data_IF_678787543320
#
_entry.id   IF_678787543320
#
_cell.length_a   1.000
_cell.length_b   1.000
_cell.length_c   1.000
_cell.angle_alpha   90.00
_cell.angle_beta   90.00
_cell.angle_gamma   90.00
#
_symmetry.space_group_name_H-M   'P 1'
#
loop_
_entity.id
_entity.type
_entity.pdbx_description
1 polymer ?
#
# COMPACT_ATOMS: atom_id res chain seq x y z
N UNK A 1 9.16 37.24 3.27
CA UNK A 1 8.14 37.28 2.23
C UNK A 1 7.55 36.65 1.60
N UNK A 2 6.42 36.67 1.54
CA UNK A 2 5.35 35.21 0.70
C UNK A 2 6.75 35.23 -0.91
N UNK A 3 6.74 33.94 -1.47
CA UNK A 3 7.19 34.50 -3.23
C UNK A 3 6.45 34.59 -3.97
N UNK A 4 6.82 35.08 -4.73
CA UNK A 4 6.16 35.04 -6.34
C UNK A 4 5.36 33.99 -6.68
N UNK A 5 5.56 32.96 -6.57
CA UNK A 5 4.90 31.26 -6.86
C UNK A 5 3.61 31.56 -5.88
N UNK A 6 3.53 32.03 -4.37
CA UNK A 6 2.79 31.62 -3.34
C UNK A 6 1.39 32.65 -3.44
N UNK A 7 2.20 33.82 -4.39
CA UNK A 7 0.52 34.80 -4.95
C UNK A 7 0.06 34.35 -6.28
N UNK A 8 1.04 33.38 -7.24
CA UNK A 8 0.38 33.02 -7.80
C UNK A 8 -0.43 31.42 -7.75
N UNK A 9 -0.27 30.91 -7.08
CA UNK A 9 -1.17 29.94 -6.67
C UNK A 9 -2.25 29.88 -5.92
N UNK A 10 -2.43 31.07 -4.96
CA UNK A 10 -3.05 31.83 -4.32
C UNK A 10 -4.52 32.50 -5.21
N UNK A 11 -3.54 33.09 -6.47
CA UNK A 11 -4.79 33.87 -7.33
C UNK A 11 -5.59 32.35 -8.46
N UNK A 12 -4.62 32.00 -8.48
CA UNK A 12 -5.02 30.61 -9.51
C UNK A 12 -6.20 29.55 -7.95
N UNK A 13 -6.06 29.42 -7.35
CA UNK A 13 -7.38 28.93 -6.27
C UNK A 13 -8.39 29.58 -6.05
N UNK A 14 -8.12 30.86 -6.04
CA UNK A 14 -9.13 31.57 -6.30
C UNK A 14 -10.21 31.81 -7.59
N UNK A 15 -9.58 31.89 -8.18
CA UNK A 15 -10.08 31.63 -9.92
C UNK A 15 -10.55 30.46 -9.80
N UNK A 16 -10.41 29.45 -9.38
CA UNK A 16 -10.83 28.07 -9.82
C UNK A 16 -12.35 28.18 -8.30
N UNK A 17 -12.16 28.60 -7.72
CA UNK A 17 -13.50 28.81 -6.60
C UNK A 17 -14.41 29.51 -6.66
N UNK A 18 -14.22 30.73 -7.41
CA UNK A 18 -14.80 32.06 -8.26
C UNK A 18 -15.53 31.35 -9.23
N UNK A 19 -15.02 30.85 -10.42
CA UNK A 19 -15.60 29.86 -11.31
C UNK A 19 -16.64 28.80 -10.75
N UNK A 20 -16.11 27.81 -9.93
CA UNK A 20 -17.18 26.52 -9.72
C UNK A 20 -18.14 27.69 -8.92
N UNK A 21 -18.40 28.44 -8.23
CA UNK A 21 -18.98 29.46 -7.42
C UNK A 21 -20.35 30.16 -8.50
N UNK A 22 -19.44 30.54 -9.67
CA UNK A 22 -20.50 31.21 -10.44
C UNK A 22 -21.08 30.21 -11.44
N UNK A 23 -20.58 29.18 -11.85
CA UNK A 23 -20.82 27.88 -12.49
C UNK A 23 -22.60 27.84 -11.74
N UNK A 24 -22.16 27.16 -10.42
CA UNK A 24 -23.49 26.51 -9.32
C UNK A 24 -24.54 27.78 -9.54
N UNK A 25 -24.13 29.51 -9.55
CA UNK A 25 -25.00 30.02 -9.32
C UNK A 25 -26.25 30.41 -10.90
N UNK A 26 -25.58 30.09 -11.84
CA UNK A 26 -26.13 30.25 -12.89
C UNK A 26 -27.20 29.05 -13.32
N UNK A 27 -26.60 27.78 -12.69
CA UNK A 27 -27.52 26.59 -12.34
C UNK A 27 -28.48 26.58 -11.62
N UNK A 28 -28.80 27.24 -10.79
CA UNK A 28 -29.25 27.69 -9.59
C UNK A 28 -30.27 28.53 -9.74
N UNK A 29 -30.08 29.58 -10.98
CA UNK A 29 -31.12 30.62 -11.33
C UNK A 29 -31.59 29.97 -12.11
N UNK A 30 -31.49 29.28 -13.25
CA UNK A 30 -31.88 28.61 -14.60
C UNK A 30 -32.94 27.73 -14.23
N UNK A 31 -32.80 26.97 -12.81
CA UNK A 31 -33.63 26.36 -12.29
C UNK A 31 -34.87 27.23 -11.71
N UNK A 32 -34.34 27.88 -11.14
CA UNK A 32 -35.83 29.13 -10.41
C UNK A 32 -36.64 29.30 -11.35
N UNK A 33 -36.12 30.21 -12.64
CA UNK A 33 -36.87 30.84 -13.59
C UNK A 33 -37.53 29.87 -14.59
N UNK A 34 -36.46 28.53 -14.81
CA UNK A 34 -37.73 27.25 -15.32
C UNK A 34 -38.53 27.17 -14.80
N UNK A 35 -38.69 27.26 -13.73
CA UNK A 35 -39.84 26.96 -12.79
C UNK A 35 -40.79 27.88 -12.77
N UNK A 36 -40.70 29.43 -12.27
CA UNK A 36 -41.51 30.56 -12.44
C UNK A 36 -42.44 30.54 -13.80
N UNK A 37 -41.34 30.22 -14.48
CA UNK A 37 -42.00 30.30 -16.09
C UNK A 37 -43.10 29.53 -16.89
N UNK A 38 -43.09 28.18 -15.99
CA UNK A 38 -43.74 26.93 -16.22
C UNK A 38 -43.17 26.02 -17.50
N UNK A 39 -41.48 26.45 -17.79
CA UNK A 39 -40.95 26.32 -18.88
C UNK A 39 -39.78 25.05 -19.38
N UNK A 40 -40.93 24.18 -19.39
CA UNK A 40 -40.37 22.94 -19.37
C UNK A 40 -38.53 22.51 -20.03
N UNK A 41 -38.14 23.62 -21.24
CA UNK A 41 -37.14 23.13 -22.07
C UNK A 41 -35.98 23.97 -21.50
N UNK A 42 -36.41 25.48 -20.09
CA UNK A 42 -35.14 26.41 -19.66
C UNK A 42 -35.37 25.63 -18.47
N UNK A 43 -35.85 24.33 -17.62
CA UNK A 43 -36.20 23.60 -16.44
C UNK A 43 -34.87 22.63 -16.73
N UNK A 44 -34.89 21.77 -17.87
CA UNK A 44 -34.20 20.99 -18.38
C UNK A 44 -32.70 21.22 -18.76
N UNK A 45 -32.65 22.23 -19.05
CA UNK A 45 -31.02 22.70 -18.91
C UNK A 45 -30.25 23.18 -17.82
N UNK A 46 -30.82 23.73 -16.82
CA UNK A 46 -30.82 24.14 -15.80
C UNK A 46 -30.60 22.84 -14.95
N UNK A 47 -31.22 21.45 -14.98
CA UNK A 47 -31.17 20.39 -14.07
C UNK A 47 -29.64 20.13 -15.07
N UNK A 48 -29.53 19.57 -15.92
CA UNK A 48 -28.62 19.24 -16.65
C UNK A 48 -26.87 20.02 -16.22
N UNK A 49 -26.97 21.04 -16.05
CA UNK A 49 -25.79 21.89 -15.61
C UNK A 49 -25.50 21.50 -14.01
N UNK A 50 -26.98 21.23 -13.25
CA UNK A 50 -26.62 21.02 -11.95
C UNK A 50 -25.65 19.20 -11.91
N UNK A 51 -26.26 18.51 -12.64
CA UNK A 51 -25.73 16.88 -12.75
C UNK A 51 -24.37 17.20 -13.56
N UNK A 52 -24.19 17.85 -14.27
CA UNK A 52 -22.80 18.07 -14.67
C UNK A 52 -21.82 18.96 -13.53
N UNK A 53 -22.33 19.75 -12.86
CA UNK A 53 -21.85 20.56 -11.24
C UNK A 53 -21.22 19.20 -10.51
N UNK A 54 -22.09 18.46 -10.46
CA UNK A 54 -22.30 17.19 -9.15
C UNK A 54 -21.25 16.41 -10.11
N UNK A 55 -20.85 15.62 -10.88
CA UNK A 55 -20.17 14.65 -11.69
C UNK A 55 -18.87 15.71 -11.87
N UNK A 56 -18.84 16.28 -11.47
CA UNK A 56 -17.36 17.40 -11.60
C UNK A 56 -16.98 17.56 -10.28
N UNK A 57 -17.80 17.64 -9.11
CA UNK A 57 -17.71 18.09 -8.06
C UNK A 57 -17.04 16.21 -7.05
N UNK A 58 -17.66 15.17 -7.83
CA UNK A 58 -17.67 14.09 -7.32
C UNK A 58 -16.32 13.42 -7.71
N UNK A 59 -15.74 13.80 -9.26
CA UNK A 59 -14.77 13.53 -10.13
C UNK A 59 -13.40 13.83 -9.42
N UNK A 60 -13.80 15.34 -8.93
CA UNK A 60 -12.39 16.30 -8.13
C UNK A 60 -12.59 15.65 -6.30
N UNK A 61 -13.53 15.41 -5.90
CA UNK A 61 -13.83 14.47 -4.76
C UNK A 61 -12.59 12.90 -4.73
N UNK A 62 -13.19 12.50 -5.89
CA UNK A 62 -12.13 11.29 -6.00
C UNK A 62 -10.77 11.53 -6.38
N UNK A 63 -10.56 12.47 -7.10
CA UNK A 63 -9.32 12.52 -7.33
C UNK A 63 -8.37 13.24 -6.48
N UNK A 64 -9.13 13.59 -5.24
CA UNK A 64 -8.43 14.53 -4.03
C UNK A 64 -8.28 12.98 -3.17
N UNK A 65 -9.20 12.09 -3.20
CA UNK A 65 -9.46 10.29 -2.05
C UNK A 65 -7.98 10.03 -2.65
N UNK A 66 -8.05 10.15 -3.87
CA UNK A 66 -7.17 9.22 -4.57
C UNK A 66 -5.17 9.86 -4.40
N UNK A 67 -5.30 11.16 -4.45
CA UNK A 67 -4.13 12.11 -4.08
C UNK A 67 -3.94 12.32 -2.58
N UNK A 68 -4.67 11.90 -1.87
CA UNK A 68 -4.77 12.23 -0.23
C UNK A 68 -3.46 11.29 0.19
N UNK A 69 -3.05 10.57 -0.30
CA UNK A 69 -1.93 9.13 -0.12
C UNK A 69 -1.83 8.53 1.17
N UNK A 70 -0.66 7.89 1.37
CA UNK A 70 -1.27 7.03 2.77
C UNK A 70 -0.53 7.98 4.00
N UNK A 71 -1.75 7.91 4.85
CA UNK A 71 -1.46 8.76 6.09
C UNK A 71 -0.01 8.37 6.99
N UNK A 72 -0.10 8.92 7.89
CA UNK A 72 1.23 8.36 9.55
C UNK A 72 0.71 7.11 9.37
N UNK A 73 -0.64 7.15 10.02
CA UNK A 73 -1.07 5.78 10.64
C UNK A 73 -1.06 4.37 9.95
N UNK A 74 -1.21 4.73 8.30
CA UNK A 74 -1.06 3.45 7.61
C UNK A 74 0.05 4.06 6.30
N UNK A 75 1.33 3.27 6.11
CA UNK A 75 2.08 4.03 5.11
C UNK A 75 2.07 3.04 3.57
N UNK A 76 1.77 2.16 3.79
CA UNK A 76 1.13 1.26 3.04
C UNK A 76 -0.15 0.90 1.96
N UNK A 77 0.43 1.17 0.64
CA UNK A 77 -1.29 0.67 -0.19
C UNK A 77 -2.30 2.31 -0.03
N UNK A 78 -2.75 2.86 -1.78
CA UNK A 78 -3.46 3.21 -1.94
C UNK A 78 -5.07 2.65 -1.03
N UNK A 79 -4.88 1.05 -0.26
CA UNK A 79 -5.93 0.77 0.24
C UNK A 79 -5.75 0.78 1.95
N UNK A 80 -5.16 1.68 2.01
CA UNK A 80 -4.59 1.40 3.68
C UNK A 80 -5.78 1.94 4.40
N UNK A 81 -6.29 2.98 3.61
CA UNK A 81 -8.13 3.74 4.51
C UNK A 81 -9.01 2.47 4.15
N UNK A 82 -8.96 1.34 3.64
CA UNK A 82 -10.09 0.98 3.07
C UNK A 82 -10.61 -0.26 4.16
N UNK A 83 -11.66 0.05 4.78
CA UNK A 83 -11.98 -1.07 5.54
C UNK A 83 -11.29 -2.56 5.50
N UNK A 84 -11.22 -3.56 6.31
CA UNK A 84 -10.76 -4.72 6.13
C UNK A 84 -12.11 -5.72 5.27
N UNK A 85 -10.89 -6.16 4.08
CA UNK A 85 -11.96 -7.09 3.74
C UNK A 85 -11.58 -8.61 3.83
N UNK A 86 -12.95 -9.68 3.55
CA UNK A 86 -12.53 -10.90 3.72
C UNK A 86 -12.19 -11.35 2.57
N UNK A 87 -11.30 -12.21 2.36
CA UNK A 87 -10.79 -12.78 1.10
C UNK A 87 -11.07 -14.36 1.18
N UNK A 88 -11.56 -14.92 0.03
CA UNK A 88 -11.92 -16.14 0.20
C UNK A 88 -10.76 -16.55 -0.73
N UNK A 89 -9.92 -17.74 0.16
CA UNK A 89 -8.77 -18.49 -0.60
C UNK A 89 -9.64 -19.64 -1.39
N UNK A 90 -8.92 -19.83 -2.66
CA UNK A 90 -10.13 -20.91 -3.06
C UNK A 90 -8.80 -21.90 -2.70
N UNK A 91 -9.34 -23.25 -2.83
CA UNK A 91 -8.79 -24.53 -1.87
C UNK A 91 -8.46 -24.60 -1.02
N UNK A 92 -8.83 -23.34 0.04
CA UNK A 92 -8.80 -23.66 1.67
C UNK A 92 -9.32 -24.59 2.60
N UNK A 93 -9.01 -24.95 2.99
CA UNK A 93 -9.40 -26.59 3.68
C UNK A 93 -10.20 -26.02 4.80
N UNK A 94 -11.09 -26.46 5.00
CA UNK A 94 -12.70 -25.73 6.09
C UNK A 94 -12.24 -26.24 7.27
N UNK A 95 -11.54 -27.52 8.11
CA UNK A 95 -11.31 -28.26 8.75
C UNK A 95 -10.03 -29.05 8.80
N UNK A 96 -9.51 -29.45 9.66
CA UNK A 96 -8.49 -30.50 10.06
C UNK A 96 -8.94 -32.04 9.80
N UNK A 97 -10.27 -32.26 10.17
CA UNK A 97 -10.86 -33.30 10.33
C UNK A 97 -11.27 -34.18 8.95
N UNK A 98 -12.27 -33.06 8.60
CA UNK A 98 -12.69 -33.19 6.84
C UNK A 98 -11.68 -33.13 5.80
N UNK A 99 -10.34 -32.38 5.79
CA UNK A 99 -9.07 -32.84 5.28
C UNK A 99 -8.70 -33.75 5.43
N UNK A 100 -8.20 -34.32 6.53
CA UNK A 100 -7.97 -35.77 6.87
C UNK A 100 -8.73 -36.75 6.49
N UNK A 101 -9.78 -36.64 5.84
CA UNK A 101 -11.16 -37.79 5.27
C UNK A 101 -11.67 -37.89 6.70
N UNK A 102 -12.20 -37.73 7.76
CA UNK A 102 -12.32 -37.72 9.12
C UNK A 102 -13.79 -37.45 9.56
N UNK A 103 -14.85 -37.72 10.11
CA UNK A 103 -16.32 -36.58 10.56
C UNK A 103 -15.48 -35.86 11.59
N UNK A 104 -14.93 -36.61 12.42
CA UNK A 104 -14.44 -35.08 13.42
C UNK A 104 -13.01 -35.65 14.15
N UNK A 105 -12.35 -35.04 14.60
CA UNK A 105 -11.11 -34.83 15.54
C UNK A 105 -10.79 -35.71 16.64
N UNK A 106 -12.52 -36.34 16.79
CA UNK A 106 -12.99 -37.29 17.95
C UNK A 106 -13.31 -38.94 17.65
N UNK A 107 -13.38 -38.57 15.94
CA UNK A 107 -14.27 -39.92 15.95
C UNK A 107 -13.63 -41.93 16.55
N UNK A 108 -14.35 -42.25 16.98
CA UNK A 108 -13.59 -43.73 17.23
C UNK A 108 -13.74 -44.41 16.69
N UNK A 109 -13.46 -44.32 15.13
CA UNK A 109 -13.79 -45.46 14.17
C UNK A 109 -12.88 -46.06 13.88
N UNK A 110 -13.05 -47.40 14.16
CA UNK A 110 -12.20 -48.71 13.76
C UNK A 110 -11.05 -48.79 13.03
N UNK A 111 -10.24 -47.94 13.24
CA UNK A 111 -9.06 -48.08 12.25
C UNK A 111 -7.29 -47.86 13.09
N UNK A 112 -6.74 -48.92 13.55
CA UNK A 112 -5.11 -49.21 14.34
C UNK A 112 -4.21 -48.57 13.96
N UNK A 113 -4.24 -47.38 14.23
CA UNK A 113 -2.50 -46.36 14.23
C UNK A 113 -2.00 -45.44 14.66
N UNK A 114 -3.51 -44.84 15.17
CA UNK A 114 -3.01 -43.23 15.38
C UNK A 114 -4.24 -42.92 16.91
N UNK A 115 -3.96 -43.32 17.69
CA UNK A 115 -5.30 -43.44 18.75
C UNK A 115 -3.71 -42.42 19.64
N UNK A 116 -3.73 -41.35 19.92
CA UNK A 116 -2.95 -40.93 21.20
C UNK A 116 -3.07 -39.27 20.51
N UNK A 117 -2.63 -38.50 21.14
CA UNK A 117 -1.99 -37.17 21.25
C UNK A 117 -0.77 -36.79 19.65
N UNK A 118 -0.68 -37.79 19.55
CA UNK A 118 0.62 -38.18 18.85
C UNK A 118 -0.13 -37.82 16.97
N UNK A 119 -1.85 -38.75 17.31
CA UNK A 119 -2.75 -38.93 15.92
C UNK A 119 -3.11 -37.24 15.58
N UNK A 120 -3.53 -36.67 16.53
CA UNK A 120 -4.20 -35.50 16.35
C UNK A 120 -2.78 -34.62 16.41
N UNK A 121 -1.49 -34.75 16.49
CA UNK A 121 -0.16 -33.36 15.93
C UNK A 121 -0.40 -33.82 14.29
N UNK A 122 -0.54 -35.26 13.98
CA UNK A 122 -0.43 -35.38 12.46
C UNK A 122 -1.16 -34.90 11.61
N UNK A 123 -2.52 -35.42 12.19
CA UNK A 123 -3.69 -34.37 11.38
C UNK A 123 -3.88 -32.69 11.50
N UNK A 124 -3.28 -32.36 12.39
CA UNK A 124 -2.86 -31.00 12.39
C UNK A 124 -1.65 -30.41 11.51
N UNK A 125 -0.89 -30.90 11.27
CA UNK A 125 0.24 -31.47 10.55
C UNK A 125 0.00 -30.74 9.33
N UNK A 126 -1.02 -31.89 8.62
CA UNK A 126 -1.06 -31.91 7.40
C UNK A 126 -2.09 -30.83 7.32
N UNK A 127 -2.88 -30.57 7.87
CA UNK A 127 -3.91 -29.79 8.54
C UNK A 127 -3.20 -28.04 7.79
N UNK A 128 -2.67 -27.67 8.36
CA UNK A 128 -1.52 -26.82 8.24
C UNK A 128 -0.65 -26.75 6.90
N UNK A 129 -0.30 -27.96 6.59
CA UNK A 129 0.47 -27.81 4.94
C UNK A 129 -0.61 -27.32 4.06
N UNK A 130 -1.57 -27.90 4.65
CA UNK A 130 -2.69 -28.21 3.15
C UNK A 130 -2.87 -26.60 3.34
N UNK A 131 -3.26 -25.71 4.25
CA UNK A 131 -3.27 -24.20 4.13
C UNK A 131 -2.18 -23.39 3.76
N UNK A 132 -0.66 -23.79 4.04
CA UNK A 132 0.32 -23.43 3.41
C UNK A 132 0.12 -23.05 1.61
N UNK A 133 0.23 -24.65 1.08
CA UNK A 133 -0.34 -25.10 -0.15
C UNK A 133 -1.42 -23.97 -0.83
N UNK A 134 -2.72 -23.70 -0.11
CA UNK A 134 -3.28 -23.26 -0.75
C UNK A 134 -3.48 -21.57 -0.78
N UNK A 135 -2.36 -21.02 0.22
CA UNK A 135 -2.40 -19.22 0.36
C UNK A 135 -0.79 -19.64 -0.57
N UNK A 136 -0.04 -20.33 -0.96
CA UNK A 136 1.02 -19.75 -1.63
C UNK A 136 0.91 -19.17 -3.42
N UNK A 137 -0.33 -19.76 -4.06
CA UNK A 137 -0.31 -19.17 -5.39
C UNK A 137 -0.62 -17.51 -5.07
N UNK A 138 -1.23 -17.04 -3.77
CA UNK A 138 -1.86 -15.33 -3.38
C UNK A 138 -0.59 -14.97 -3.04
N UNK A 139 -0.22 -15.48 -2.37
CA UNK A 139 1.33 -14.81 -1.62
C UNK A 139 2.18 -14.79 -2.45
N UNK A 140 2.82 -15.37 -3.75
CA UNK A 140 3.56 -15.70 -4.58
C UNK A 140 4.33 -13.90 -5.09
N UNK A 141 5.26 -13.83 -4.89
CA UNK A 141 5.80 -12.55 -5.14
C UNK A 141 5.22 -11.39 -4.44
N UNK A 142 4.54 -11.41 -3.26
CA UNK A 142 4.03 -10.42 -2.35
C UNK A 142 5.35 -10.49 -0.90
N UNK A 143 5.38 -9.20 -0.56
CA UNK A 143 6.68 -8.88 0.06
C UNK A 143 5.56 -8.70 1.87
N UNK A 144 4.49 -8.38 1.92
CA UNK A 144 3.11 -7.93 2.78
C UNK A 144 3.64 -8.88 3.86
N UNK A 145 3.73 -8.09 5.43
CA UNK A 145 3.45 -9.00 6.12
C UNK A 145 2.42 -9.82 6.51
N UNK A 146 2.35 -11.07 6.94
CA UNK A 146 1.65 -11.92 7.26
C UNK A 146 1.33 -11.98 8.86
N UNK A 147 0.27 -12.04 9.28
CA UNK A 147 -0.32 -12.53 10.90
C UNK A 147 -0.94 -13.52 10.63
N UNK A 148 -0.63 -14.38 11.86
CA UNK A 148 -1.19 -15.48 11.90
C UNK A 148 -2.40 -15.65 13.42
N UNK A 149 -3.82 -15.51 13.31
CA UNK A 149 -4.31 -15.64 14.42
C UNK A 149 -5.24 -17.11 14.69
N UNK A 150 -4.57 -17.67 15.85
CA UNK A 150 -4.81 -19.29 15.75
C UNK A 150 -4.69 -19.98 17.26
N UNK A 151 -5.21 -20.78 17.52
CA UNK A 151 -5.38 -21.36 18.94
C UNK A 151 -4.04 -22.16 19.09
N UNK A 152 -3.40 -22.27 19.94
CA UNK A 152 -2.82 -23.58 20.15
C UNK A 152 -2.75 -24.81 20.16
N UNK A 153 -2.75 -25.98 20.00
CA UNK A 153 -1.45 -26.32 19.23
C UNK A 153 -1.26 -25.34 17.69
N UNK A 154 -2.36 -25.51 17.16
CA UNK A 154 -2.43 -24.85 15.56
C UNK A 154 -1.79 -23.93 15.15
N UNK A 155 -1.54 -22.88 15.95
CA UNK A 155 -0.18 -21.25 15.77
C UNK A 155 1.42 -22.13 15.51
N UNK A 156 1.47 -22.74 17.07
CA UNK A 156 2.94 -23.17 16.72
C UNK A 156 3.30 -24.31 15.47
N UNK A 157 2.36 -25.28 15.12
CA UNK A 157 2.56 -25.86 13.95
C UNK A 157 2.60 -25.63 12.99
N UNK A 158 2.03 -24.41 12.40
CA UNK A 158 1.54 -23.86 11.27
C UNK A 158 3.16 -23.04 11.00
N UNK A 159 3.18 -22.50 12.16
CA UNK A 159 4.43 -21.63 12.10
C UNK A 159 5.82 -22.29 11.53
N UNK A 160 5.82 -23.53 12.32
CA UNK A 160 6.66 -24.78 11.79
C UNK A 160 6.94 -25.37 10.51
N UNK A 161 5.47 -25.02 9.42
CA UNK A 161 5.46 -25.53 8.55
C UNK A 161 5.51 -24.41 7.18
N UNK A 162 4.77 -22.90 7.65
CA UNK A 162 4.53 -22.18 6.75
C UNK A 162 5.69 -21.66 6.18
N UNK A 163 5.80 -21.51 4.78
CA UNK A 163 7.00 -21.26 3.71
C UNK A 163 7.00 -20.15 3.52
N UNK A 164 6.12 -19.04 4.01
CA UNK A 164 6.26 -17.74 3.75
C UNK A 164 7.43 -16.72 4.69
N UNK A 165 8.10 -16.59 4.00
CA UNK A 165 9.49 -15.46 4.84
C UNK A 165 8.83 -14.15 5.73
N UNK A 166 7.92 -13.70 5.52
CA UNK A 166 7.18 -12.57 5.70
C UNK A 166 5.77 -12.47 7.19
N UNK A 167 5.91 -14.17 8.28
CA UNK A 167 5.10 -14.19 8.66
C UNK A 167 5.89 -13.45 10.09
N UNK A 168 5.03 -12.79 10.33
CA UNK A 168 5.49 -11.72 11.71
C UNK A 168 5.28 -13.14 12.91
N UNK A 169 5.96 -12.65 13.90
CA UNK A 169 6.11 -13.41 15.24
C UNK A 169 4.91 -12.76 16.45
N UNK A 170 4.00 -12.30 16.04
CA UNK A 170 2.71 -12.03 16.71
C UNK A 170 2.02 -13.22 17.61
N UNK A 171 1.86 -12.76 18.58
CA UNK A 171 1.24 -14.10 19.57
C UNK A 171 -0.24 -13.11 20.06
N UNK A 172 -1.33 -13.42 18.90
CA UNK A 172 -2.44 -13.12 19.23
C UNK A 172 -3.19 -14.14 19.50
N UNK A 173 -2.83 -14.44 20.81
CA UNK A 173 -3.92 -16.01 21.21
C UNK A 173 -5.60 -16.19 21.21
N UNK A 174 -5.85 -15.09 20.78
CA UNK A 174 -7.20 -14.42 20.82
C UNK A 174 -8.30 -15.96 19.63
N UNK A 175 -8.91 -16.39 20.47
CA UNK A 175 -10.02 -17.12 19.65
C UNK A 175 -10.47 -16.33 18.22
N UNK A 176 -9.73 -16.13 17.29
CA UNK A 176 -10.20 -15.32 15.80
C UNK A 176 -12.09 -16.06 15.70
N UNK A 177 -12.69 -17.08 15.88
CA UNK A 177 -13.71 -17.14 15.43
C UNK A 177 -14.56 -16.02 16.64
N UNK A 178 -14.19 -15.79 17.27
CA UNK A 178 -15.73 -14.60 17.89
C UNK A 178 -15.12 -12.71 17.64
N UNK A 179 -14.07 -12.74 17.16
CA UNK A 179 -13.69 -11.26 16.71
C UNK A 179 -14.07 -10.86 15.82
N UNK A 180 -14.89 -9.38 15.48
CA UNK A 180 -15.11 -9.14 14.48
C UNK A 180 -14.10 -8.50 13.43
N UNK A 181 -14.93 -8.51 12.43
CA UNK A 181 -13.36 -7.56 11.25
C UNK A 181 -12.57 -6.81 11.62
N UNK A 182 -13.80 -5.64 12.46
CA UNK A 182 -12.96 -4.14 13.25
C UNK A 182 -12.00 -4.41 14.42
N UNK A 183 -12.24 -5.69 14.96
CA UNK A 183 -11.75 -5.97 16.07
C UNK A 183 -9.83 -6.54 15.72
N UNK A 184 -10.44 -7.96 14.94
CA UNK A 184 -9.17 -8.19 14.24
C UNK A 184 -8.28 -6.96 13.51
N UNK A 185 -8.89 -6.12 12.83
CA UNK A 185 -8.05 -5.16 12.52
C UNK A 185 -7.47 -3.92 13.35
N UNK A 186 -8.32 -3.75 14.57
CA UNK A 186 -7.70 -3.20 16.02
C UNK A 186 -6.50 -3.59 16.25
N UNK A 187 -6.86 -4.83 16.67
CA UNK A 187 -5.72 -5.50 17.52
C UNK A 187 -4.53 -6.44 16.86
N UNK A 188 -4.85 -5.82 15.34
CA UNK A 188 -3.13 -6.30 14.23
C UNK A 188 -2.60 -4.84 14.31
N UNK A 189 -3.30 -3.90 13.94
CA UNK A 189 -2.84 -2.21 14.08
C UNK A 189 -1.31 -2.29 14.92
N UNK A 190 -0.81 -2.66 16.18
CA UNK A 190 0.02 -2.00 17.04
C UNK A 190 1.13 -3.03 16.62
N UNK A 191 0.70 -4.11 16.18
CA UNK A 191 1.55 -4.99 15.68
C UNK A 191 2.56 -4.88 14.17
N UNK A 192 1.67 -4.53 13.09
CA UNK A 192 1.95 -4.13 11.94
C UNK A 192 3.16 -2.90 12.17
N UNK A 193 2.63 -1.63 13.61
CA UNK A 193 3.34 -0.44 13.68
C UNK A 193 5.05 -0.77 14.03
N UNK A 194 4.56 -2.14 14.98
CA UNK A 194 6.17 -2.25 15.89
C UNK A 194 7.19 -2.84 14.50
N UNK A 195 6.51 -3.69 13.76
CA UNK A 195 7.02 -4.55 12.11
C UNK A 195 7.68 -3.88 11.44
N UNK A 196 7.04 -2.68 11.25
CA UNK A 196 7.93 -1.16 10.50
C UNK A 196 8.50 -0.69 11.05
N UNK A 197 8.28 -0.46 12.67
CA UNK A 197 9.82 0.02 13.07
C UNK A 197 10.89 -0.60 12.91
N UNK A 198 10.86 -1.57 13.32
CA UNK A 198 11.73 -2.66 13.49
C UNK A 198 12.31 -2.60 11.96
N UNK A 199 11.58 -2.42 10.93
CA UNK A 199 12.02 -2.58 9.29
C UNK A 199 12.87 -1.23 9.03
N UNK A 200 12.38 -0.56 9.22
CA UNK A 200 13.06 1.12 9.16
C UNK A 200 14.47 1.02 10.48
N UNK A 201 14.14 0.46 11.74
CA UNK A 201 15.58 0.22 12.13
C UNK A 201 16.67 -0.50 11.05
N UNK A 202 16.25 -1.63 11.05
CA UNK A 202 17.01 -2.84 10.03
C UNK A 202 17.66 -1.51 8.61
N UNK A 203 16.64 -0.51 7.92
CA UNK A 203 17.24 -0.09 6.68
C UNK A 203 18.43 0.95 6.99
N UNK A 204 17.94 1.47 8.41
CA UNK A 204 18.79 2.48 8.51
C UNK A 204 20.06 1.83 9.10
N UNK A 205 20.04 1.05 10.07
CA UNK A 205 21.40 0.32 10.27
C UNK A 205 22.41 -0.01 8.99
N UNK A 206 22.00 -0.65 8.01
CA UNK A 206 21.88 -1.25 6.57
C UNK A 206 22.33 -0.08 5.90
N UNK A 207 22.22 1.02 5.41
CA UNK A 207 22.21 2.36 5.70
C UNK A 207 23.57 3.00 6.19
N UNK A 208 23.92 3.13 7.77
CA UNK A 208 24.82 3.31 7.94
C UNK A 208 26.33 2.41 7.68
N UNK A 209 26.06 0.87 7.80
CA UNK A 209 27.24 0.31 7.69
C UNK A 209 27.52 0.19 6.22
N UNK A 210 26.55 0.27 5.19
CA UNK A 210 27.09 0.88 3.21
C UNK A 210 27.63 1.97 3.58
N UNK A 211 27.12 2.99 4.14
CA UNK A 211 27.96 4.44 4.58
C UNK A 211 29.55 4.10 4.49
N UNK A 212 29.45 3.59 5.69
CA UNK A 212 31.29 3.11 6.04
C UNK A 212 31.55 2.62 5.33
N UNK A 213 31.23 1.82 4.38
CA UNK A 213 32.30 1.61 2.95
C UNK A 213 31.91 2.64 1.75
N UNK A 214 31.90 3.60 2.20
CA UNK A 214 31.55 4.31 0.94
C UNK A 214 30.87 4.03 -0.31
N UNK A 215 29.36 3.67 -0.02
CA UNK A 215 28.51 3.04 -1.04
C UNK A 215 27.25 3.72 -0.88
N UNK A 216 27.45 4.65 -0.36
CA UNK A 216 25.72 5.87 -0.38
C UNK A 216 26.06 6.80 -0.52
N UNK A 217 25.13 7.31 -1.66
CA UNK A 217 24.90 8.84 -2.01
C UNK A 217 23.64 9.28 -2.14
N UNK A 218 23.77 10.50 -1.31
CA UNK A 218 22.62 11.21 -1.14
C UNK A 218 22.51 12.79 -2.16
N UNK A 219 23.18 13.00 -2.76
CA UNK A 219 23.27 13.96 -4.07
C UNK A 219 22.33 13.33 -5.20
N UNK A 220 21.24 14.09 -5.67
CA UNK A 220 20.27 13.87 -6.52
C UNK A 220 21.12 13.49 -7.62
N UNK A 221 21.98 14.77 -7.96
CA UNK A 221 22.87 14.56 -9.74
C UNK A 221 23.57 13.34 -9.21
N UNK A 222 24.44 12.65 -8.35
CA UNK A 222 25.29 12.27 -8.46
C UNK A 222 24.47 10.58 -8.59
N UNK A 223 23.52 10.36 -7.33
CA UNK A 223 22.22 9.53 -8.25
C UNK A 223 22.16 9.27 -8.98
N UNK A 224 21.72 10.52 -10.26
CA UNK A 224 21.27 10.42 -11.29
C UNK A 224 22.33 9.61 -12.55
N UNK A 225 23.10 9.81 -12.26
CA UNK A 225 24.41 9.65 -13.11
C UNK A 225 24.51 8.14 -12.80
N UNK A 226 24.80 7.48 -11.22
CA UNK A 226 25.03 6.36 -11.10
C UNK A 226 23.48 5.04 -11.16
N UNK A 227 22.41 6.02 -11.20
CA UNK A 227 21.28 4.81 -11.75
C UNK A 227 21.38 4.92 -12.90
N UNK A 228 21.52 6.22 -14.09
CA UNK A 228 21.99 5.69 -15.25
C UNK A 228 23.16 4.56 -15.81
N UNK A 229 24.31 4.76 -14.93
CA UNK A 229 25.02 3.41 -15.74
C UNK A 229 24.64 2.57 -14.90
N UNK A 230 24.32 1.93 -14.56
CA UNK A 230 23.12 0.95 -13.61
C UNK A 230 23.76 0.59 -12.09
N UNK A 231 24.37 1.77 -11.16
CA UNK A 231 25.73 1.49 -10.32
C UNK A 231 24.55 1.23 -8.98
N UNK A 232 23.24 2.05 -8.80
CA UNK A 232 22.44 1.50 -7.71
C UNK A 232 22.04 0.08 -7.39
N UNK A 233 22.02 -0.09 -6.54
CA UNK A 233 21.70 -1.38 -5.98
C UNK A 233 19.83 -0.95 -5.40
N UNK A 234 19.93 -0.04 -4.60
CA UNK A 234 18.61 0.47 -3.62
C UNK A 234 18.39 1.76 -3.68
N UNK A 235 17.69 2.51 -4.25
CA UNK A 235 16.88 3.99 -3.99
C UNK A 235 16.28 3.71 -3.12
N UNK A 236 16.35 5.26 -1.93
CA UNK A 236 15.13 5.32 -1.30
C UNK A 236 15.20 6.71 -1.89
N UNK A 237 13.51 6.84 -1.82
CA UNK A 237 13.20 8.38 -2.24
C UNK A 237 12.08 8.54 -1.49
N UNK A 238 11.77 10.06 -1.00
CA UNK A 238 10.64 10.45 -0.13
C UNK A 238 9.61 10.04 -1.52
N UNK A 239 8.81 9.49 -0.80
CA UNK A 239 7.57 9.30 -2.13
C UNK A 239 6.95 10.41 -2.36
N UNK A 240 6.58 11.61 -1.53
CA UNK A 240 6.44 12.58 -1.91
C UNK A 240 7.21 14.24 -2.47
N UNK A 241 8.20 13.39 -2.62
CA UNK A 241 9.38 14.36 -3.40
C UNK A 241 8.87 14.46 -4.56
N UNK A 242 9.01 15.78 -5.33
CA UNK A 242 8.37 16.31 -6.30
C UNK A 242 9.87 17.43 -6.92
N UNK A 243 10.53 16.60 -7.44
CA UNK A 243 11.46 17.53 -8.43
C UNK A 243 10.99 17.95 -9.55
N UNK A 244 10.93 19.07 -10.42
CA UNK A 244 10.79 19.44 -11.59
C UNK A 244 12.04 19.55 -12.73
N UNK A 245 12.21 18.98 -13.71
CA UNK A 245 13.50 18.75 -13.98
C UNK A 245 13.37 18.24 -15.35
N UNK A 246 14.75 17.80 -15.74
CA UNK A 246 15.06 16.62 -16.94
C UNK A 246 16.58 16.07 -16.88
N UNK A 247 16.49 15.10 -17.37
CA UNK A 247 17.65 14.17 -17.14
C UNK A 247 18.22 14.19 -18.47
N UNK A 248 19.32 13.96 -19.05
CA UNK A 248 19.66 13.83 -20.34
C UNK A 248 19.93 12.12 -20.46
N UNK A 249 20.41 11.38 -21.09
CA UNK A 249 21.03 10.27 -21.95
C UNK A 249 22.02 9.97 -20.53
N UNK A 250 23.04 10.68 -20.63
CA UNK A 250 23.98 10.27 -19.92
C UNK A 250 23.48 10.51 -17.66
N UNK A 251 22.54 10.76 -17.79
CA UNK A 251 21.85 10.92 -16.19
C UNK A 251 21.99 12.41 -15.50
N UNK A 252 22.49 13.41 -16.69
CA UNK A 252 23.28 15.03 -15.74
C UNK A 252 21.77 15.64 -15.78
N UNK A 253 21.26 16.10 -14.41
CA UNK A 253 20.28 16.64 -14.22
C UNK A 253 20.45 18.35 -14.45
N UNK A 254 19.55 18.31 -15.19
CA UNK A 254 18.87 20.18 -15.09
C UNK A 254 17.53 20.21 -14.31
N UNK A 255 17.61 21.29 -13.49
CA UNK A 255 16.33 21.47 -12.72
C UNK A 255 15.60 22.76 -13.22
N UNK A 256 14.25 22.68 -13.59
CA UNK A 256 13.61 23.75 -14.22
C UNK A 256 12.16 23.75 -13.73
N UNK A 257 11.41 24.86 -14.06
CA UNK A 257 10.20 24.79 -13.33
C UNK A 257 8.63 24.21 -14.10
N UNK A 258 9.33 23.64 -15.31
CA UNK A 258 8.43 23.42 -16.53
C UNK A 258 9.11 21.50 -16.60
N UNK A 259 9.35 20.70 -16.13
CA UNK A 259 9.84 20.06 -16.62
C UNK A 259 9.02 18.70 -15.93
N UNK A 260 9.09 17.00 -15.83
CA UNK A 260 8.94 16.10 -15.16
C UNK A 260 9.64 15.94 -14.00
N UNK A 261 8.71 15.03 -12.99
CA UNK A 261 9.80 14.78 -12.07
C UNK A 261 10.97 13.89 -11.84
N UNK A 262 12.06 14.31 -11.90
CA UNK A 262 13.17 14.16 -12.10
C UNK A 262 13.42 12.92 -11.25
N UNK A 263 12.90 12.82 -9.43
CA UNK A 263 12.83 11.58 -8.75
C UNK A 263 12.60 10.49 -9.21
N UNK A 264 11.35 10.54 -10.10
CA UNK A 264 10.51 9.45 -10.56
C UNK A 264 11.09 9.07 -11.78
N UNK A 265 12.34 9.77 -12.94
CA UNK A 265 12.85 9.37 -13.85
C UNK A 265 14.13 8.80 -13.60
N UNK A 266 14.62 9.10 -12.21
CA UNK A 266 15.52 8.76 -11.79
C UNK A 266 15.18 6.74 -11.15
N UNK A 267 14.38 6.70 -10.30
CA UNK A 267 13.36 5.47 -9.94
C UNK A 267 13.02 4.78 -11.10
N UNK A 268 12.44 4.86 -12.30
CA UNK A 268 12.87 4.76 -13.55
C UNK A 268 13.90 3.56 -14.31
N UNK A 269 14.81 4.47 -14.32
CA UNK A 269 16.18 3.82 -14.44
C UNK A 269 16.59 3.23 -13.60
N UNK A 270 16.60 3.22 -12.28
CA UNK A 270 16.73 1.71 -11.29
C UNK A 270 16.22 0.50 -11.76
N UNK A 271 14.77 1.03 -11.70
CA UNK A 271 13.99 -0.45 -11.91
C UNK A 271 14.51 -0.99 -13.34
N UNK A 272 14.83 -0.31 -14.16
CA UNK A 272 15.19 -0.71 -15.68
C UNK A 272 16.68 -1.53 -15.70
N UNK A 273 17.63 -1.15 -14.73
CA UNK A 273 18.28 -1.67 -14.55
C UNK A 273 18.42 -2.83 -13.47
N UNK A 274 17.28 -3.19 -13.04
CA UNK A 274 17.54 -3.85 -11.93
C UNK A 274 17.75 -3.96 -10.66
N UNK A 275 17.40 -2.61 -10.14
CA UNK A 275 18.09 -1.93 -8.83
C UNK A 275 16.35 -2.58 -8.16
N UNK A 276 16.22 -2.01 -6.49
CA UNK A 276 15.13 -1.95 -6.24
C UNK A 276 14.35 -0.25 -5.56
N UNK A 277 13.96 0.13 -5.80
CA UNK A 277 13.27 1.27 -5.19
C UNK A 277 12.23 1.38 -3.96
N UNK A 278 12.66 2.06 -2.64
CA UNK A 278 12.11 2.03 -1.59
C UNK A 278 11.67 3.34 -1.44
N UNK A 279 9.91 3.72 -2.35
CA UNK A 279 9.45 4.79 -1.73
C UNK A 279 9.21 5.00 0.05
N UNK A 280 9.31 5.83 0.53
CA UNK A 280 9.54 5.92 2.09
C UNK A 280 8.69 7.54 2.68
N UNK A 281 7.84 7.79 3.20
CA UNK A 281 7.60 8.57 3.41
C UNK A 281 8.52 9.29 4.39
N UNK A 282 8.51 10.70 4.03
CA UNK A 282 9.53 11.57 5.31
C UNK A 282 11.16 11.13 5.04
N UNK A 283 11.38 10.04 3.46
CA UNK A 283 12.77 9.81 3.74
C UNK A 283 13.79 10.73 2.92
N UNK A 284 15.10 10.98 3.57
CA UNK A 284 16.10 11.63 2.24
C UNK A 284 16.29 10.76 1.44
N UNK A 285 16.30 11.04 0.33
CA UNK A 285 16.34 10.44 -1.14
C UNK A 285 18.17 10.24 -0.70
N UNK A 286 18.54 9.19 -0.85
CA UNK A 286 19.52 8.55 -0.99
C UNK A 286 19.65 7.23 -2.09
N UNK A 287 21.10 6.69 -2.39
CA UNK A 287 21.37 5.04 -3.11
C UNK A 287 22.27 4.67 -2.46
N UNK A 288 22.11 3.53 -2.28
CA UNK A 288 23.23 2.49 -1.80
C UNK A 288 23.51 1.53 -3.20
N UNK A 289 24.94 1.85 -3.79
CA UNK A 289 25.66 1.42 -4.50
C UNK A 289 26.05 -0.39 -4.61
N UNK A 290 25.99 -0.85 -5.87
CA UNK A 290 26.44 -2.34 -5.92
C UNK A 290 27.69 -2.45 -5.99
N UNK A 291 28.48 -1.53 -6.01
CA UNK A 291 30.06 -1.24 -5.77
C UNK A 291 30.66 -0.13 -5.04
N UNK A 292 31.62 -0.20 -4.02
CA UNK A 292 32.29 0.54 -3.84
C UNK A 292 33.11 2.01 -4.71
N UNK A 293 33.00 3.49 -4.54
CA UNK A 293 32.99 4.56 -5.42
C UNK A 293 34.72 4.47 -4.73
#
# INVERSE_FOLDING_TARGET
MPTETDAALRREQRLLVTSTATAAGFAAVGIVWGWWSQSQIILLDGMYALIGLGLGLLSLRAARLVEAGPTPKYPFDLAADLPPQEVEVPGMPTDAASHAGKSSLGDRSHSGRLVGSEGKKILVRQYARAVDDALRPLLRGDERPLILIAPQPINAIFRSVCSYPYLLDADLQSSGDRMTETEIAEAVQPLLADAEEQRRAQLAELLDQRRSQNRVLEDLADIARAATAGAVDTLIVDRAANESGSLDEAGNLTLDDSGINVVDEVAGRVLTTGGTVLALPDAKTSAILRYAL
#
